data_IF_511886617831
#
_entry.id   IF_511886617831
#
_cell.length_a   1.000
_cell.length_b   1.000
_cell.length_c   1.000
_cell.angle_alpha   90.00
_cell.angle_beta   90.00
_cell.angle_gamma   90.00
#
_symmetry.space_group_name_H-M   'P 1'
#
loop_
_entity.id
_entity.type
_entity.pdbx_description
1 polymer ?
#
# COMPACT_ATOMS: atom_id res chain seq x y z
N UNK A 1 1.30 -4.19 20.24
CA UNK A 1 1.27 -4.81 18.88
C UNK A 1 2.40 -3.88 18.37
N UNK A 2 3.57 -3.97 18.24
CA UNK A 2 4.85 -3.53 17.48
C UNK A 2 4.87 -3.81 16.15
N UNK A 3 5.32 -3.08 15.71
CA UNK A 3 6.18 -2.60 13.99
C UNK A 3 6.77 -3.43 13.94
N UNK A 4 7.05 -4.52 13.00
CA UNK A 4 7.73 -5.54 12.72
C UNK A 4 8.52 -4.85 11.52
N UNK A 5 9.55 -5.27 10.70
CA UNK A 5 10.62 -5.44 9.53
C UNK A 5 9.06 -5.71 8.26
N UNK A 6 8.99 -4.75 6.99
CA UNK A 6 8.64 -5.34 5.96
C UNK A 6 8.75 -7.13 5.22
N UNK A 7 10.05 -6.96 5.95
CA UNK A 7 9.85 -8.42 4.94
C UNK A 7 10.14 -9.82 5.71
N UNK A 8 9.61 -9.19 6.54
CA UNK A 8 8.13 -10.51 7.51
C UNK A 8 6.73 -10.51 7.65
N UNK A 9 6.49 -9.29 6.30
CA UNK A 9 4.82 -9.19 6.54
C UNK A 9 4.43 -10.68 5.96
N UNK A 10 3.17 -10.56 6.20
CA UNK A 10 1.93 -11.66 5.80
C UNK A 10 1.88 -11.56 3.65
N UNK A 11 2.30 -12.58 3.22
CA UNK A 11 2.40 -12.08 2.09
C UNK A 11 1.34 -13.33 1.02
N UNK A 12 0.27 -13.26 2.19
CA UNK A 12 -1.14 -13.90 1.49
C UNK A 12 -2.47 -13.44 1.44
N UNK A 13 -2.23 -11.84 1.05
CA UNK A 13 -3.12 -10.58 0.41
C UNK A 13 -4.59 -10.34 2.08
N UNK A 14 -3.56 -10.90 2.88
CA UNK A 14 -4.13 -10.14 4.31
C UNK A 14 -4.07 -8.34 4.23
N UNK A 15 -4.89 -7.78 4.61
CA UNK A 15 -4.85 -6.41 4.86
C UNK A 15 -3.73 -6.39 6.32
N UNK A 16 -2.89 -5.14 6.18
CA UNK A 16 -1.83 -4.94 7.38
C UNK A 16 -2.06 -3.70 7.24
N UNK A 17 -1.51 -2.84 8.48
CA UNK A 17 -0.91 -1.61 8.39
C UNK A 17 0.72 -1.62 7.92
N UNK A 18 0.81 -0.56 7.11
CA UNK A 18 1.97 0.09 6.58
C UNK A 18 2.61 1.64 6.83
N UNK A 19 4.06 1.04 7.06
CA UNK A 19 4.96 2.26 7.32
C UNK A 19 5.67 2.52 6.12
N UNK A 20 5.43 3.92 5.43
CA UNK A 20 6.30 3.98 4.55
C UNK A 20 6.97 5.40 4.87
N UNK A 21 7.46 6.19 3.81
CA UNK A 21 8.68 7.44 4.76
C UNK A 21 7.64 8.39 4.64
N UNK A 22 6.57 8.27 3.70
CA UNK A 22 5.39 9.67 4.01
C UNK A 22 4.11 9.37 4.57
N UNK A 23 3.97 8.19 5.54
CA UNK A 23 3.23 8.28 6.34
C UNK A 23 2.47 6.49 6.89
N UNK A 24 1.72 6.46 6.88
CA UNK A 24 0.72 5.13 6.95
C UNK A 24 -0.12 4.33 6.64
N UNK A 25 -0.04 3.93 5.63
CA UNK A 25 -1.30 3.14 5.22
C UNK A 25 -2.15 1.80 5.74
N UNK A 26 -3.20 1.58 5.25
CA UNK A 26 -3.76 0.00 5.01
C UNK A 26 -3.46 -0.57 3.68
N UNK A 27 -2.71 -1.66 3.36
CA UNK A 27 -2.41 -2.29 2.41
C UNK A 27 -2.25 -3.99 2.82
N UNK A 28 -2.18 -4.38 1.70
CA UNK A 28 -1.68 -5.73 1.35
C UNK A 28 -0.88 -6.33 -0.04
N UNK A 29 -0.70 -7.92 0.16
CA UNK A 29 0.06 -7.87 -1.03
C UNK A 29 -0.51 -8.84 -2.47
N UNK A 30 -0.44 -8.37 -2.92
CA UNK A 30 -0.72 -8.96 -4.48
C UNK A 30 0.47 -9.56 -5.21
N UNK A 31 0.40 -10.64 -5.22
CA UNK A 31 1.48 -11.49 -6.36
C UNK A 31 1.92 -11.33 -8.23
N UNK A 32 0.60 -11.13 -7.85
CA UNK A 32 0.01 -10.90 -9.63
C UNK A 32 0.12 -9.91 -10.46
N UNK A 33 0.72 -9.16 -9.37
CA UNK A 33 1.43 -7.73 -10.03
C UNK A 33 3.18 -7.73 -10.22
N UNK A 34 3.54 -7.18 -11.45
CA UNK A 34 4.79 -7.91 -11.47
C UNK A 34 5.94 -6.98 -10.70
N UNK A 35 5.91 -5.48 -10.93
CA UNK A 35 6.10 -4.80 -10.21
C UNK A 35 6.47 -3.93 -9.33
N UNK A 36 5.05 -3.86 -8.46
CA UNK A 36 4.83 -3.29 -7.24
C UNK A 36 4.06 -3.97 -6.47
N UNK A 37 4.31 -5.11 -5.87
CA UNK A 37 3.43 -6.42 -4.72
C UNK A 37 2.65 -5.53 -3.91
N UNK A 38 3.27 -4.78 -3.05
CA UNK A 38 2.00 -4.03 -1.66
C UNK A 38 1.47 -2.89 -2.52
N UNK A 39 0.22 -3.29 -1.69
CA UNK A 39 -0.94 -2.35 -2.40
C UNK A 39 -1.30 -1.78 -1.62
N UNK A 40 -2.32 -0.52 -1.43
CA UNK A 40 -2.83 0.21 -0.68
C UNK A 40 -3.58 0.84 -0.61
N UNK A 41 -4.86 1.52 0.16
CA UNK A 41 -5.72 2.33 -0.92
C UNK A 41 -5.34 4.28 -0.20
N UNK A 42 -4.96 4.80 -0.94
CA UNK A 42 -4.66 6.37 -0.78
C UNK A 42 -5.73 7.19 -0.93
N UNK A 43 -6.60 7.18 0.04
CA UNK A 43 -7.67 8.42 0.05
C UNK A 43 -7.28 9.61 -0.27
N UNK A 44 -5.77 9.85 -0.91
CA UNK A 44 -6.22 11.02 -1.97
C UNK A 44 -5.88 10.54 -3.19
N UNK A 45 -7.86 11.57 -3.46
CA UNK A 45 -7.76 11.78 -4.83
C UNK A 45 -8.36 10.76 -5.68
N UNK A 46 -9.94 10.24 -5.91
CA UNK A 46 -10.66 9.72 -6.44
C UNK A 46 -10.20 10.67 -8.14
N UNK A 47 -8.88 11.51 -8.26
CA UNK A 47 -8.87 12.04 -9.48
C UNK A 47 -7.55 11.65 -10.02
N UNK A 48 -7.40 10.73 -11.04
CA UNK A 48 -5.79 10.57 -11.14
C UNK A 48 -5.21 11.67 -11.90
N UNK A 49 -4.45 11.46 -10.40
CA UNK A 49 -2.86 12.37 -10.40
C UNK A 49 -1.95 11.91 -11.14
N UNK A 50 -2.38 12.12 -12.24
CA UNK A 50 -1.05 11.21 -13.58
C UNK A 50 -0.20 12.30 -13.27
N UNK A 51 0.99 12.21 -12.41
CA UNK A 51 1.93 13.42 -11.86
C UNK A 51 3.13 13.63 -13.28
N UNK A 52 2.80 12.77 -14.41
CA UNK A 52 3.90 13.23 -15.30
C UNK A 52 3.31 12.70 -16.82
N UNK A 53 2.36 12.19 -17.25
CA UNK A 53 1.84 11.83 -18.29
C UNK A 53 0.10 11.75 -18.36
N UNK A 54 -0.16 12.47 -19.95
CA UNK A 54 -1.50 11.81 -20.23
C UNK A 54 -1.97 10.41 -21.13
N UNK A 55 -0.36 10.19 -21.38
CA UNK A 55 -0.75 8.50 -21.85
C UNK A 55 -1.43 7.48 -20.85
N UNK A 56 -2.28 6.99 -21.30
CA UNK A 56 -3.29 5.76 -20.56
C UNK A 56 -2.45 4.42 -19.24
N UNK A 57 -1.14 4.27 -19.93
CA UNK A 57 -0.35 3.80 -19.61
C UNK A 57 0.26 3.84 -18.26
N UNK A 58 0.53 5.16 -17.63
CA UNK A 58 0.65 5.47 -16.69
C UNK A 58 -0.31 5.81 -15.77
N UNK A 59 -1.40 5.48 -16.23
CA UNK A 59 -2.62 5.80 -15.21
C UNK A 59 -2.51 4.33 -13.97
N UNK A 60 -1.29 4.45 -13.37
CA UNK A 60 -1.71 3.58 -12.00
C UNK A 60 -2.52 3.45 -11.50
N UNK A 61 -3.94 2.88 -11.55
CA UNK A 61 -5.16 3.22 -11.03
C UNK A 61 -4.99 3.31 -9.06
N UNK A 62 -4.79 3.97 -9.33
CA UNK A 62 -4.68 5.31 -7.38
C UNK A 62 -3.98 3.87 -6.43
N UNK A 63 -3.14 2.95 -7.29
CA UNK A 63 -2.70 2.15 -6.26
C UNK A 63 -1.11 1.30 -5.96
N UNK A 64 -0.10 2.83 -6.49
CA UNK A 64 1.15 2.34 -6.84
C UNK A 64 1.84 3.83 -6.49
N UNK A 65 2.16 3.85 -5.25
CA UNK A 65 3.42 4.51 -4.77
C UNK A 65 4.42 4.36 -5.29
N UNK A 66 4.86 4.64 -6.51
CA UNK A 66 6.81 4.15 -6.77
C UNK A 66 7.77 4.53 -5.70
N UNK A 67 7.03 5.48 -5.21
CA UNK A 67 8.46 6.80 -4.23
C UNK A 67 8.78 5.84 -3.21
N UNK A 68 8.18 5.32 -2.08
CA UNK A 68 8.75 4.47 -1.59
C UNK A 68 7.87 2.93 -0.84
N UNK A 69 9.22 1.76 -0.66
CA UNK A 69 8.73 0.52 -0.65
C UNK A 69 8.39 0.77 1.44
N UNK A 70 7.54 0.15 1.39
CA UNK A 70 7.00 0.45 2.99
C UNK A 70 8.30 -0.58 3.91
N UNK A 71 8.49 -0.08 4.68
CA UNK A 71 9.43 -0.09 5.92
C UNK A 71 9.14 -1.31 6.49
N UNK A 72 8.40 -0.96 7.53
CA UNK A 72 7.72 -1.74 8.50
C UNK A 72 6.14 -1.79 8.29
N UNK A 73 5.53 -3.04 9.17
CA UNK A 73 4.55 -3.12 9.10
C UNK A 73 3.70 -3.66 10.48
N UNK A 74 2.14 -3.55 10.87
CA UNK A 74 1.80 -4.19 11.98
C UNK A 74 0.04 -5.13 11.33
N UNK A 75 -0.77 -6.16 12.38
CA UNK A 75 -1.52 -6.31 11.99
C UNK A 75 -2.82 -5.23 12.00
N UNK A 76 -3.75 -5.10 11.85
CA UNK A 76 -4.84 -4.14 12.29
C UNK A 76 -5.36 -4.79 13.28
N UNK A 77 -5.85 -3.41 14.17
CA UNK A 77 -6.15 -3.64 15.52
C UNK A 77 -7.83 -4.28 15.50
N UNK A 78 -7.65 -5.21 16.33
CA UNK A 78 -8.98 -5.49 16.76
C UNK A 78 -9.78 -4.24 16.59
N UNK A 79 -10.75 -4.75 15.39
CA UNK A 79 -12.44 -3.69 15.50
C UNK A 79 -12.64 -3.30 16.69
N UNK A 80 -12.94 -2.19 16.94
CA UNK A 80 -14.08 -1.97 18.08
C UNK A 80 -15.50 -2.75 18.35
N UNK A 81 -15.70 -3.11 19.55
CA UNK A 81 -16.61 -3.95 19.74
C UNK A 81 -18.00 -3.08 19.58
N UNK A 82 -19.16 -3.08 18.77
CA UNK A 82 -20.07 -2.93 17.58
C UNK A 82 -20.88 -2.48 19.14
#
# INVERSE_FOLDING_TARGET
MDWQPIDTAPKDGRAVILAASHGVSVGWWEDSEPTFKWRFVEDFDLTPTGCCDMESEDRVPCNGMHADTPSHWMPLPKAPDA
#
